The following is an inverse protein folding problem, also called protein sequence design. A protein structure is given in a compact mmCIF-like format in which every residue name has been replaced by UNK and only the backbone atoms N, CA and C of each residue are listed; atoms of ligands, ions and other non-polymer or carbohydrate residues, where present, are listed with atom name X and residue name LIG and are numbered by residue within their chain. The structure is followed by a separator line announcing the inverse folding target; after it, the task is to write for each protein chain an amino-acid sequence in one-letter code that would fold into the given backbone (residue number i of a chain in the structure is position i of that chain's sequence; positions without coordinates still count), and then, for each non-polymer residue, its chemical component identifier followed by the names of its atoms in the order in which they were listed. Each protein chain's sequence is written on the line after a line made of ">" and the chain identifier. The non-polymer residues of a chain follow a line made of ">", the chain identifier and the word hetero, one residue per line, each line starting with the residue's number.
data_IF_151775973123
#
_entry.id   IF_151775973123
#
_cell.length_a   1.000
_cell.length_b   1.000
_cell.length_c   1.000
_cell.angle_alpha   90.00
_cell.angle_beta   90.00
_cell.angle_gamma   90.00
#
_symmetry.space_group_name_H-M   'P 1'
#
loop_
_entity.id
_entity.type
_entity.pdbx_description
1 polymer ?
#
# COMPACT_ATOMS: atom_id res chain seq x y z
N UNK A 1 -30.53 51.04 29.01
CA UNK A 1 -30.64 50.20 27.93
C UNK A 1 -29.49 49.79 27.00
N UNK A 2 -28.32 50.35 26.81
CA UNK A 2 -27.04 49.77 26.33
C UNK A 2 -26.03 48.18 27.44
N UNK A 3 -26.88 47.89 28.71
CA UNK A 3 -26.24 46.63 29.02
C UNK A 3 -27.08 45.34 28.82
N UNK A 4 -28.58 46.03 28.33
CA UNK A 4 -29.05 44.51 27.81
C UNK A 4 -28.45 44.16 26.42
N UNK A 5 -28.26 44.94 25.67
CA UNK A 5 -27.74 44.90 23.94
C UNK A 5 -26.24 43.85 24.19
N UNK A 6 -25.32 44.74 25.18
CA UNK A 6 -23.89 43.88 25.30
C UNK A 6 -24.22 42.40 26.16
N UNK A 7 -25.15 42.18 26.84
CA UNK A 7 -25.37 40.96 27.23
C UNK A 7 -25.91 40.13 26.45
N UNK A 8 -26.57 40.14 25.06
CA UNK A 8 -27.28 39.82 24.04
C UNK A 8 -26.40 39.22 23.44
N UNK A 9 -25.67 40.61 22.92
CA UNK A 9 -24.57 40.07 22.28
C UNK A 9 -23.56 38.95 22.64
N UNK A 10 -23.30 39.34 23.76
CA UNK A 10 -22.03 38.34 24.40
C UNK A 10 -22.71 36.86 24.75
N UNK A 11 -23.92 36.38 24.96
CA UNK A 11 -24.77 35.37 25.03
C UNK A 11 -24.80 35.02 23.29
N UNK A 12 -25.08 35.55 22.11
CA UNK A 12 -24.90 34.98 20.91
C UNK A 12 -23.85 34.44 20.52
N UNK A 13 -23.03 35.58 21.19
CA UNK A 13 -21.68 35.12 20.74
C UNK A 13 -21.02 33.78 21.47
N UNK A 14 -21.10 33.35 22.87
CA UNK A 14 -20.73 32.27 23.28
C UNK A 14 -22.01 31.03 22.82
N UNK A 15 -23.01 31.38 22.36
CA UNK A 15 -23.69 30.54 22.09
C UNK A 15 -23.43 29.59 21.06
N UNK A 16 -22.69 30.78 19.62
CA UNK A 16 -21.85 30.43 18.06
C UNK A 16 -21.20 29.60 18.56
N UNK A 17 -20.13 30.18 19.39
CA UNK A 17 -18.66 29.43 19.65
C UNK A 17 -19.27 28.29 19.91
N UNK A 18 -20.08 27.80 21.19
CA UNK A 18 -20.14 26.66 21.62
C UNK A 18 -20.86 25.46 20.79
N UNK A 19 -21.76 26.24 19.66
CA UNK A 19 -22.46 25.54 18.62
C UNK A 19 -21.14 25.29 17.34
N UNK A 20 -20.08 26.23 16.78
CA UNK A 20 -19.04 25.93 16.60
C UNK A 20 -18.37 24.51 16.77
N UNK A 21 -17.89 24.85 18.20
CA UNK A 21 -17.26 23.91 19.05
C UNK A 21 -17.77 22.71 18.82
N UNK A 22 -19.30 22.46 19.54
CA UNK A 22 -20.00 21.26 19.49
C UNK A 22 -19.67 20.67 18.14
N UNK A 23 -20.44 21.60 17.01
CA UNK A 23 -20.12 20.93 15.48
C UNK A 23 -18.19 20.64 15.25
N UNK A 24 -17.67 20.92 15.40
CA UNK A 24 -16.30 21.01 15.06
C UNK A 24 -15.35 19.55 15.95
N UNK A 25 -16.18 19.38 17.50
CA UNK A 25 -15.84 17.76 18.32
C UNK A 25 -16.58 16.96 17.59
N UNK A 26 -17.97 17.26 17.01
CA UNK A 26 -18.90 16.04 16.64
C UNK A 26 -18.54 15.64 15.25
N UNK A 27 -17.78 16.31 14.37
CA UNK A 27 -17.49 16.41 12.95
C UNK A 27 -16.12 15.91 13.19
N UNK A 28 -14.84 16.70 13.78
CA UNK A 28 -13.67 16.39 13.98
C UNK A 28 -12.75 14.92 14.82
N UNK A 29 -13.59 14.79 15.93
CA UNK A 29 -13.02 14.39 16.64
C UNK A 29 -13.87 12.84 16.98
N UNK A 30 -13.26 11.58 16.12
CA UNK A 30 -14.01 10.50 16.81
C UNK A 30 -12.60 9.97 17.58
N UNK A 31 -13.18 8.79 18.29
CA UNK A 31 -12.31 8.05 19.24
C UNK A 31 -11.13 7.51 18.38
N UNK A 32 -10.93 6.88 17.27
CA UNK A 32 -9.44 7.03 15.90
C UNK A 32 -9.08 8.18 15.91
N UNK A 33 -9.41 9.70 15.65
CA UNK A 33 -8.77 10.66 15.42
C UNK A 33 -7.09 10.28 15.99
N UNK A 34 -6.70 10.23 17.23
CA UNK A 34 -5.11 10.33 17.47
C UNK A 34 -4.80 8.89 16.68
N UNK A 35 -4.85 7.52 16.17
CA UNK A 35 -4.79 6.57 15.36
C UNK A 35 -4.79 7.20 14.08
N UNK A 36 -5.76 7.80 13.16
CA UNK A 36 -5.40 8.14 12.33
C UNK A 36 -4.22 9.65 12.12
N UNK A 37 -3.91 10.35 13.14
CA UNK A 37 -2.92 11.07 13.08
C UNK A 37 -1.61 10.58 13.08
N UNK A 38 -1.72 9.87 14.12
CA UNK A 38 -0.38 8.81 14.22
C UNK A 38 0.43 8.01 13.01
N UNK A 39 -0.71 7.58 12.38
CA UNK A 39 -0.83 6.65 11.26
C UNK A 39 -0.06 7.71 10.03
N UNK A 40 -0.98 8.82 9.90
CA UNK A 40 -0.75 9.58 8.68
C UNK A 40 0.94 10.27 8.88
N UNK A 41 0.94 10.87 10.08
CA UNK A 41 2.24 11.33 10.75
C UNK A 41 3.72 10.78 9.88
N UNK A 42 3.70 8.81 10.61
CA UNK A 42 4.76 8.35 10.61
C UNK A 42 4.84 8.08 9.39
N UNK A 43 3.71 7.70 8.02
CA UNK A 43 3.62 7.31 6.83
C UNK A 43 4.31 9.08 5.78
N UNK A 44 3.97 9.95 5.87
CA UNK A 44 4.55 10.89 5.58
C UNK A 44 6.14 11.16 6.06
N UNK A 45 6.72 11.17 7.38
CA UNK A 45 7.79 10.88 7.30
C UNK A 45 8.85 10.16 6.96
N UNK A 46 7.62 8.46 7.00
CA UNK A 46 8.68 7.40 6.00
C UNK A 46 8.41 7.61 4.83
N UNK A 47 7.21 8.88 4.04
CA UNK A 47 7.71 8.63 2.45
C UNK A 47 9.12 10.42 2.30
N UNK A 48 8.98 10.76 2.73
CA UNK A 48 9.97 12.29 3.06
C UNK A 48 11.65 11.15 3.36
N UNK A 49 11.61 10.23 4.47
CA UNK A 49 12.79 10.02 4.46
C UNK A 49 13.30 8.92 3.18
N UNK A 50 12.43 7.67 2.87
CA UNK A 50 12.35 7.20 1.46
C UNK A 50 12.78 7.60 0.11
N UNK A 51 12.28 8.91 -0.16
CA UNK A 51 12.51 10.22 -1.33
C UNK A 51 14.12 10.69 -0.93
N UNK A 52 14.15 11.30 0.26
CA UNK A 52 15.52 12.03 0.82
C UNK A 52 16.60 10.55 0.49
N UNK A 53 16.91 9.73 1.02
CA UNK A 53 17.28 8.78 0.54
C UNK A 53 17.36 7.93 -0.70
N UNK A 54 16.73 8.14 -1.38
CA UNK A 54 16.68 8.02 -2.95
C UNK A 54 17.24 9.28 -3.91
N UNK A 55 17.44 10.97 -3.57
CA UNK A 55 18.03 11.47 -3.72
C UNK A 55 19.52 11.76 -3.58
N UNK A 56 19.85 11.40 -2.35
CA UNK A 56 21.06 11.31 -1.80
C UNK A 56 21.73 9.96 -1.61
N UNK A 57 21.67 9.02 -2.29
CA UNK A 57 22.27 7.84 -2.53
C UNK A 57 22.62 7.76 -3.86
N UNK A 58 24.59 7.15 -3.66
CA UNK A 58 25.56 7.56 -4.52
C UNK A 58 25.83 6.30 -5.20
N UNK A 59 25.49 5.68 -4.47
CA UNK A 59 25.84 3.70 -5.31
C UNK A 59 24.34 3.71 -5.82
N UNK A 60 24.83 2.64 -7.01
CA UNK A 60 23.77 1.69 -7.46
C UNK A 60 23.36 0.63 -6.70
N UNK A 61 22.09 0.20 -6.67
CA UNK A 61 21.90 -1.08 -5.64
C UNK A 61 21.30 -2.19 -6.78
N UNK A 62 21.14 -3.46 -6.78
CA UNK A 62 20.57 -3.99 -7.25
C UNK A 62 18.94 -3.96 -8.38
N UNK A 63 18.23 -2.95 -6.76
CA UNK A 63 17.17 -2.19 -7.70
C UNK A 63 17.10 -0.75 -7.86
N UNK A 64 18.09 -0.14 -7.77
CA UNK A 64 18.11 1.71 -7.85
C UNK A 64 19.45 1.89 -8.84
N UNK A 65 19.11 2.93 -9.69
CA UNK A 65 20.35 3.05 -10.51
C UNK A 65 20.28 4.33 -10.65
N UNK A 66 20.80 5.47 -9.60
CA UNK A 66 20.82 6.86 -9.64
C UNK A 66 21.93 7.24 -10.23
N UNK A 67 23.06 6.33 -10.81
CA UNK A 67 24.30 7.09 -11.62
C UNK A 67 24.32 6.27 -13.14
N UNK A 68 25.09 7.74 -13.83
CA UNK A 68 24.91 6.82 -15.03
C UNK A 68 26.31 5.63 -14.97
N UNK A 69 26.27 4.67 -16.02
CA UNK A 69 27.00 3.40 -16.09
C UNK A 69 26.22 2.66 -17.16
N UNK A 70 27.07 1.24 -16.93
CA UNK A 70 26.78 0.29 -17.65
C UNK A 70 26.15 -0.81 -16.72
N UNK A 71 25.02 -1.05 -17.27
CA UNK A 71 24.52 -2.33 -16.35
C UNK A 71 24.47 -3.64 -17.62
N UNK A 72 24.92 -4.59 -17.46
CA UNK A 72 24.24 -5.67 -17.91
C UNK A 72 24.11 -5.31 -19.69
N UNK A 73 25.09 -4.40 -19.94
CA UNK A 73 25.30 -4.40 -21.24
C UNK A 73 24.21 -3.43 -21.90
N UNK A 74 23.72 -2.58 -20.92
CA UNK A 74 23.02 -1.29 -21.39
C UNK A 74 23.48 -0.18 -20.69
N UNK A 75 23.35 0.81 -21.65
CA UNK A 75 24.08 2.16 -21.36
C UNK A 75 22.91 2.89 -20.36
N UNK A 76 23.09 2.93 -19.34
CA UNK A 76 22.06 3.79 -18.27
C UNK A 76 22.56 5.74 -18.38
N UNK A 77 21.65 6.68 -18.59
CA UNK A 77 22.11 7.62 -19.05
C UNK A 77 21.39 8.37 -16.96
N UNK A 78 20.94 7.91 -16.53
CA UNK A 78 20.10 8.28 -15.47
C UNK A 78 21.03 8.85 -14.45
N UNK A 79 21.05 10.02 -14.45
CA UNK A 79 22.20 11.17 -13.56
C UNK A 79 21.17 12.56 -12.84
N UNK A 80 20.36 12.53 -13.52
CA UNK A 80 19.14 13.63 -13.31
C UNK A 80 18.33 13.09 -12.06
N UNK A 81 17.47 14.28 -11.52
CA UNK A 81 16.63 14.62 -10.43
C UNK A 81 15.46 13.64 -10.48
N UNK A 82 15.14 14.25 -11.96
CA UNK A 82 13.79 13.14 -13.11
C UNK A 82 14.16 11.45 -13.17
N UNK A 83 15.38 11.24 -13.21
CA UNK A 83 15.55 10.09 -13.22
C UNK A 83 15.39 9.06 -11.96
N UNK A 84 15.95 9.79 -10.69
CA UNK A 84 15.36 9.59 -9.42
C UNK A 84 13.82 9.14 -8.89
N UNK A 85 13.61 10.79 -9.60
CA UNK A 85 11.96 10.68 -9.54
C UNK A 85 11.14 9.71 -10.15
N UNK A 86 11.44 9.24 -11.42
CA UNK A 86 10.96 8.21 -12.22
C UNK A 86 10.74 6.76 -11.38
N UNK A 87 12.26 6.55 -11.19
CA UNK A 87 12.59 5.47 -10.36
C UNK A 87 11.70 5.15 -9.41
N UNK A 88 11.55 6.34 -8.49
CA UNK A 88 10.96 6.20 -7.17
C UNK A 88 9.39 5.87 -7.50
N UNK A 89 9.00 6.52 -8.30
CA UNK A 89 7.85 6.27 -8.76
C UNK A 89 7.43 5.06 -9.65
N UNK A 90 8.55 4.02 -9.98
CA UNK A 90 8.76 3.00 -10.47
C UNK A 90 8.36 2.08 -9.68
N UNK A 91 8.64 2.02 -7.92
CA UNK A 91 8.56 1.22 -7.14
C UNK A 91 7.31 1.09 -6.78
N UNK A 92 6.78 -0.64 -6.51
CA UNK A 92 5.40 -0.78 -5.90
C UNK A 92 5.65 -0.51 -4.24
N UNK A 93 6.62 -0.88 -3.28
CA UNK A 93 6.94 -0.45 -2.13
C UNK A 93 6.19 1.08 -1.96
N UNK A 94 6.77 2.22 -2.63
CA UNK A 94 6.63 3.48 -2.65
C UNK A 94 5.23 4.10 -2.95
N UNK A 95 4.48 3.57 -3.90
CA UNK A 95 2.99 3.30 -4.06
C UNK A 95 2.13 2.82 -3.24
N UNK A 96 2.18 2.38 -2.53
CA UNK A 96 1.56 1.15 -1.43
C UNK A 96 1.87 2.29 -0.30
N UNK A 97 2.90 2.58 0.14
CA UNK A 97 3.11 3.52 1.26
C UNK A 97 1.98 4.75 1.27
N UNK A 98 2.39 5.28 0.16
CA UNK A 98 1.88 6.42 -0.62
C UNK A 98 0.21 6.45 -0.55
N UNK A 99 0.09 5.10 -1.23
CA UNK A 99 -1.81 5.19 -1.21
C UNK A 99 -2.56 4.66 0.41
N UNK A 100 -1.75 4.17 1.22
CA UNK A 100 -2.46 4.02 2.71
C UNK A 100 -1.76 5.61 3.80
N UNK A 101 -1.10 6.23 3.09
CA UNK A 101 -0.71 7.54 3.51
C UNK A 101 -2.26 8.68 3.14
N UNK A 102 -2.45 8.32 1.65
CA UNK A 102 -3.89 8.76 1.20
C UNK A 102 -5.04 8.63 2.27
N UNK A 103 -5.29 7.06 1.73
CA UNK A 103 -5.83 7.09 2.71
C UNK A 103 -6.25 7.35 4.32
N UNK A 104 -5.22 7.37 4.89
CA UNK A 104 -4.97 7.59 6.44
C UNK A 104 -5.22 8.84 6.87
N UNK A 105 -4.80 9.81 5.92
CA UNK A 105 -4.90 11.49 5.55
C UNK A 105 -5.96 11.72 5.35
N UNK A 106 -6.79 10.94 4.42
CA UNK A 106 -8.30 11.07 4.04
C UNK A 106 -9.21 10.68 5.06
N UNK A 107 -9.20 9.56 6.21
CA UNK A 107 -9.74 9.36 7.18
C UNK A 107 -9.28 10.09 8.39
N UNK A 108 -8.51 11.13 8.11
CA UNK A 108 -8.12 11.88 10.05
C UNK A 108 -8.86 13.25 9.36
N UNK A 109 -8.80 13.80 8.44
CA UNK A 109 -10.15 14.78 7.52
C UNK A 109 -11.45 13.99 7.31
N UNK A 110 -11.81 13.08 7.88
CA UNK A 110 -13.46 12.80 7.70
C UNK A 110 -14.07 12.42 6.45
N UNK A 111 -13.06 12.50 5.64
CA UNK A 111 -13.50 11.24 4.21
C UNK A 111 -12.71 10.06 3.97
N UNK A 112 -13.54 9.05 4.83
CA UNK A 112 -13.03 7.65 4.74
C UNK A 112 -13.44 7.04 3.81
N UNK A 113 -12.88 5.86 3.23
CA UNK A 113 -13.49 5.00 2.52
C UNK A 113 -13.01 3.99 2.38
N UNK A 114 -13.66 2.88 2.48
CA UNK A 114 -13.68 1.99 3.08
C UNK A 114 -12.98 0.63 1.84
N UNK A 115 -13.73 1.36 0.72
CA UNK A 115 -13.88 0.49 -0.34
C UNK A 115 -12.09 0.93 -0.94
N UNK A 116 -11.44 2.11 -0.75
CA UNK A 116 -10.31 2.70 -1.02
C UNK A 116 -9.44 1.42 0.02
N UNK A 117 -9.70 1.30 1.50
CA UNK A 117 -8.89 0.62 2.12
C UNK A 117 -8.53 -0.75 2.05
N UNK A 118 -10.15 -1.19 1.76
CA UNK A 118 -10.17 -3.07 0.97
C UNK A 118 -9.04 -2.95 -0.08
N UNK A 119 -8.88 -2.48 -1.02
CA UNK A 119 -7.70 -2.61 -2.28
C UNK A 119 -6.81 -2.60 -1.61
N UNK A 120 -6.32 -1.41 -1.04
CA UNK A 120 -4.57 -1.19 -0.45
C UNK A 120 -4.04 -1.78 0.26
N UNK A 121 -5.02 -2.16 1.55
CA UNK A 121 -4.98 -3.52 2.76
C UNK A 121 -4.17 -4.71 2.32
N UNK A 122 -4.72 -5.40 1.22
CA UNK A 122 -4.20 -6.37 1.23
C UNK A 122 -2.74 -6.49 0.35
N UNK A 123 -2.71 -5.53 -0.86
CA UNK A 123 -1.37 -5.14 -1.86
C UNK A 123 -0.33 -4.63 -0.60
N UNK A 124 -0.61 -3.85 0.69
CA UNK A 124 0.49 -3.43 1.45
C UNK A 124 1.18 -4.45 2.60
N UNK A 125 -0.02 -5.37 2.99
CA UNK A 125 0.39 -6.52 3.26
C UNK A 125 1.34 -7.33 2.96
N UNK A 126 1.02 -7.96 1.35
CA UNK A 126 1.52 -8.32 0.71
C UNK A 126 2.86 -8.15 0.34
N UNK A 127 3.32 -6.56 0.24
CA UNK A 127 4.71 -6.31 -0.39
C UNK A 127 5.61 -6.21 1.02
N UNK A 128 4.71 -5.97 2.27
CA UNK A 128 5.68 -6.33 3.81
C UNK A 128 6.03 -7.59 3.95
N UNK A 129 5.41 -8.51 3.41
CA UNK A 129 5.63 -9.69 3.40
C UNK A 129 6.80 -10.43 2.54
N UNK A 130 6.57 -9.85 1.46
CA UNK A 130 7.56 -10.09 0.34
C UNK A 130 8.92 -9.28 0.52
N UNK A 131 8.76 -8.54 0.96
CA UNK A 131 10.14 -7.58 1.37
C UNK A 131 11.17 -8.64 2.58
N UNK A 132 10.34 -9.30 3.59
CA UNK A 132 10.97 -9.75 4.60
C UNK A 132 11.02 -11.14 3.73
N UNK A 133 10.22 -11.82 2.79
CA UNK A 133 10.85 -13.34 2.39
C UNK A 133 11.96 -13.24 1.12
N UNK A 134 11.84 -12.27 0.35
CA UNK A 134 12.69 -11.71 -1.41
C UNK A 134 13.88 -10.95 -0.65
N UNK A 135 13.58 -9.78 -0.56
CA UNK A 135 14.52 -8.69 -0.17
C UNK A 135 15.19 -8.55 0.66
N UNK A 136 15.01 -8.85 2.43
CA UNK A 136 15.67 -8.98 3.01
C UNK A 136 16.47 -10.17 3.45
N UNK A 137 16.36 -11.32 2.80
CA UNK A 137 17.50 -12.48 2.64
C UNK A 137 18.49 -12.09 1.91
N UNK A 138 18.42 -11.51 0.82
CA UNK A 138 19.80 -10.63 0.03
C UNK A 138 20.41 -9.39 0.74
N UNK A 139 19.99 -8.81 1.41
CA UNK A 139 20.33 -7.76 2.37
C UNK A 139 21.90 -8.38 3.05
N UNK A 140 22.99 -8.29 3.21
CA UNK A 140 24.45 -8.32 3.55
C UNK A 140 24.04 -8.00 4.99
N UNK A 141 22.99 -6.88 5.58
CA UNK A 141 22.74 -6.28 6.73
C UNK A 141 21.97 -7.30 7.83
N UNK A 142 21.99 -7.31 9.15
CA UNK A 142 21.15 -7.68 9.89
C UNK A 142 19.90 -7.49 10.48
N UNK A 143 18.86 -7.76 10.86
CA UNK A 143 18.02 -7.32 11.08
C UNK A 143 17.44 -6.20 11.92
N UNK A 144 18.57 -5.81 12.77
CA UNK A 144 19.04 -4.62 13.68
C UNK A 144 19.26 -3.03 12.83
N UNK A 145 20.32 -3.92 11.74
CA UNK A 145 20.69 -2.81 11.27
C UNK A 145 20.37 -2.25 10.03
N UNK A 146 18.96 -2.57 9.90
CA UNK A 146 18.36 -1.56 8.81
C UNK A 146 18.00 -0.52 9.06
N UNK A 147 17.55 0.24 8.33
CA UNK A 147 16.87 1.69 8.46
C UNK A 147 15.96 1.71 8.72
N UNK A 148 15.47 2.31 9.47
CA UNK A 148 13.89 2.68 9.86
C UNK A 148 13.04 2.72 8.95
N UNK A 149 13.47 3.37 7.84
CA UNK A 149 12.70 3.73 6.76
C UNK A 149 12.10 2.16 5.85
N UNK A 150 12.82 0.97 6.26
CA UNK A 150 12.92 0.14 5.88
C UNK A 150 12.31 -1.23 6.60
N UNK A 151 12.78 -1.84 7.80
CA UNK A 151 12.20 -2.12 8.85
C UNK A 151 11.71 -1.84 9.37
N UNK A 152 10.91 -0.92 9.95
CA UNK A 152 10.05 -0.71 10.68
C UNK A 152 8.99 0.35 9.90
N UNK A 153 9.19 0.74 9.05
CA UNK A 153 7.99 0.89 8.06
C UNK A 153 7.07 -0.06 7.36
N UNK A 154 7.68 -1.69 6.83
CA UNK A 154 7.10 -2.52 6.74
C UNK A 154 6.64 -3.29 7.79
N UNK A 155 6.88 -3.23 9.10
CA UNK A 155 6.40 -3.85 10.32
C UNK A 155 5.11 -2.94 10.72
N UNK A 156 5.08 -1.53 10.70
CA UNK A 156 4.63 -0.27 11.08
C UNK A 156 3.20 -0.59 10.11
N UNK A 157 3.33 -0.59 8.89
CA UNK A 157 2.43 -1.02 7.96
C UNK A 157 1.52 -1.98 8.00
N UNK A 158 2.06 -3.46 8.62
CA UNK A 158 1.21 -4.29 9.49
C UNK A 158 -0.04 -4.19 10.34
N UNK A 159 0.61 -3.45 11.62
CA UNK A 159 0.03 -3.07 12.04
C UNK A 159 -1.04 -1.65 11.50
N UNK A 160 -0.82 -0.50 10.95
CA UNK A 160 -1.61 0.07 10.37
C UNK A 160 -2.88 -0.66 9.91
N UNK A 161 -2.49 -1.69 9.43
CA UNK A 161 -3.56 -2.26 8.73
C UNK A 161 -4.61 -3.04 8.91
N UNK A 162 -3.85 -4.08 10.05
CA UNK A 162 -4.56 -4.72 10.79
C UNK A 162 -5.82 -3.60 12.05
N UNK A 163 -4.93 -2.68 12.58
CA UNK A 163 -5.68 -1.45 13.43
C UNK A 163 -6.68 -0.81 12.74
N UNK A 164 -6.62 -0.91 11.84
CA UNK A 164 -7.44 0.01 10.96
C UNK A 164 -8.70 -0.94 10.14
N UNK A 165 -8.24 -2.72 9.68
CA UNK A 165 -9.22 -3.55 8.78
C UNK A 165 -9.96 -3.99 10.55
N UNK A 166 -9.80 -4.41 12.09
CA UNK A 166 -10.74 -4.65 12.87
C UNK A 166 -12.05 -3.66 12.94
N UNK A 167 -12.11 -1.92 12.27
CA UNK A 167 -13.11 -1.31 12.50
C UNK A 167 -14.01 -0.93 10.91
N UNK A 168 -13.42 -1.89 10.06
CA UNK A 168 -13.97 -2.42 9.16
C UNK A 168 -15.24 -3.27 8.95
N UNK A 169 -16.78 -2.49 8.49
CA UNK A 169 -17.79 -3.28 8.91
C UNK A 169 -18.07 -4.52 8.32
N UNK A 170 -17.59 -4.76 6.92
CA UNK A 170 -18.02 -5.71 6.08
C UNK A 170 -16.99 -5.85 5.24
N UNK A 171 -16.49 -7.42 4.28
CA UNK A 171 -15.73 -7.41 3.78
C UNK A 171 -16.24 -8.90 2.47
N UNK A 172 -17.21 -8.42 1.81
CA UNK A 172 -17.29 -9.10 1.14
C UNK A 172 -16.77 -10.31 -0.04
N UNK A 173 -16.98 -11.08 -0.63
CA UNK A 173 -16.32 -12.03 -1.25
C UNK A 173 -15.55 -11.40 -2.51
N UNK A 174 -16.35 -10.50 -2.86
CA UNK A 174 -16.40 -9.93 -4.05
C UNK A 174 -15.29 -8.45 -4.07
N UNK A 175 -15.33 -8.20 -3.14
CA UNK A 175 -13.54 -7.23 -2.50
C UNK A 175 -12.51 -7.95 -2.49
N UNK A 176 -12.63 -8.90 -2.48
CA UNK A 176 -11.35 -10.04 -2.33
C UNK A 176 -10.22 -9.38 -3.72
N UNK A 177 -11.40 -9.22 -5.04
CA UNK A 177 -10.51 -9.25 -5.70
C UNK A 177 -9.91 -8.06 -6.13
N UNK A 178 -10.76 -6.80 -5.61
CA UNK A 178 -10.29 -5.34 -6.35
C UNK A 178 -9.03 -5.04 -5.90
N UNK A 179 -8.02 -5.33 -5.42
CA UNK A 179 -6.36 -5.43 -5.04
C UNK A 179 -5.78 -6.03 -6.28
N UNK A 180 -6.60 -5.87 -7.61
CA UNK A 180 -5.86 -6.62 -9.08
C UNK A 180 -5.59 -5.36 -10.17
N UNK A 181 -6.51 -4.38 -9.47
CA UNK A 181 -6.21 -3.57 -10.20
C UNK A 181 -4.40 -2.52 -10.06
N UNK A 182 -4.31 -2.85 -9.07
CA UNK A 182 -3.28 -2.09 -8.63
C UNK A 182 -2.09 -2.82 -9.05
N UNK A 183 -2.09 -4.41 -9.42
CA UNK A 183 -0.89 -5.39 -10.13
C UNK A 183 -1.38 -5.00 -11.54
N UNK A 184 -1.97 -4.40 -12.06
CA UNK A 184 -2.22 -4.42 -13.79
C UNK A 184 -0.90 -2.86 -13.72
N UNK A 185 -1.77 -1.85 -12.79
CA UNK A 185 -0.84 -0.85 -12.62
C UNK A 185 0.27 -0.47 -12.83
N UNK A 186 1.30 -1.43 -11.71
CA UNK A 186 2.60 -1.96 -11.41
C UNK A 186 3.09 -2.46 -12.65
N UNK A 187 2.63 -3.71 -13.38
CA UNK A 187 2.59 -4.41 -14.44
C UNK A 187 3.30 -2.99 -15.33
N UNK A 188 2.41 -2.30 -15.73
CA UNK A 188 2.02 -0.87 -16.58
C UNK A 188 3.44 -0.31 -16.21
N UNK A 189 3.62 0.05 -14.72
CA UNK A 189 5.01 1.03 -14.24
C UNK A 189 5.91 0.66 -14.38
N UNK A 190 6.16 -0.74 -14.17
CA UNK A 190 7.38 -1.68 -14.43
C UNK A 190 7.51 -2.02 -16.07
N UNK A 191 6.84 -1.55 -16.65
CA UNK A 191 6.93 -1.56 -18.44
C UNK A 191 7.25 -0.30 -19.19
N UNK A 192 6.73 0.96 -18.55
CA UNK A 192 6.99 1.98 -18.62
C UNK A 192 8.54 2.49 -18.23
N UNK A 193 8.86 2.16 -17.27
CA UNK A 193 10.44 2.41 -16.90
C UNK A 193 11.23 1.62 -18.01
N UNK A 194 10.92 0.66 -18.25
CA UNK A 194 11.97 -0.43 -18.85
C UNK A 194 11.96 0.35 -20.18
N UNK A 195 10.60 0.57 -20.99
CA UNK A 195 11.05 1.29 -21.88
C UNK A 195 11.90 2.73 -22.24
N UNK A 196 11.55 3.51 -20.67
CA UNK A 196 12.23 4.84 -21.04
C UNK A 196 14.14 5.04 -20.89
N UNK A 197 14.10 3.54 -19.96
CA UNK A 197 15.56 3.99 -19.01
C UNK A 197 16.17 2.69 -19.91
N UNK A 198 15.75 1.72 -20.29
CA UNK A 198 15.95 0.00 -20.41
C UNK A 198 16.44 -1.17 -19.80
N UNK A 199 15.56 -0.40 -18.33
CA UNK A 199 15.91 -1.69 -16.76
C UNK A 199 15.06 -1.70 -16.06
N UNK A 200 14.99 -3.00 -15.65
CA UNK A 200 14.04 -3.69 -15.20
C UNK A 200 13.63 -3.45 -13.69
N UNK A 201 12.38 -2.97 -12.99
CA UNK A 201 12.65 -2.65 -11.74
C UNK A 201 12.63 -4.45 -10.57
N UNK A 202 13.76 -3.43 -9.81
CA UNK A 202 14.57 -4.40 -9.02
C UNK A 202 15.68 -5.44 -9.49
N UNK A 203 15.80 -5.56 -10.51
CA UNK A 203 16.63 -6.66 -11.71
C UNK A 203 16.07 -7.70 -11.33
N UNK A 204 14.69 -7.84 -10.42
CA UNK A 204 14.28 -8.83 -10.39
C UNK A 204 13.28 -9.48 -10.87
N UNK A 205 12.43 -8.80 -11.48
CA UNK A 205 10.71 -8.66 -12.27
C UNK A 205 11.15 -8.54 -13.65
N UNK A 206 12.09 -9.11 -14.21
CA UNK A 206 12.07 -9.54 -15.60
C UNK A 206 11.15 -9.25 -16.71
N UNK A 207 10.29 -9.00 -17.10
CA UNK A 207 8.80 -9.40 -17.98
C UNK A 207 9.54 -9.70 -19.52
N UNK A 208 10.86 -9.61 -19.78
CA UNK A 208 11.20 -10.40 -20.74
C UNK A 208 11.42 -12.01 -20.34
N UNK A 209 11.39 -12.23 -18.85
CA UNK A 209 12.55 -13.55 -18.58
C UNK A 209 11.03 -14.58 -17.69
N UNK A 210 11.11 -15.73 -17.80
CA UNK A 210 10.05 -16.77 -17.03
C UNK A 210 10.14 -15.96 -15.80
N UNK A 211 11.49 -16.17 -15.29
CA UNK A 211 11.94 -15.99 -13.63
C UNK A 211 11.02 -14.50 -13.38
N UNK A 212 10.67 -13.29 -14.14
CA UNK A 212 10.53 -12.48 -13.10
C UNK A 212 8.73 -13.18 -13.65
N UNK A 213 8.10 -13.67 -14.73
CA UNK A 213 6.66 -13.66 -14.47
C UNK A 213 6.19 -14.72 -13.09
N UNK A 214 7.51 -16.09 -13.04
CA UNK A 214 6.82 -16.85 -12.01
C UNK A 214 7.09 -15.66 -10.62
N UNK A 215 7.86 -14.40 -10.88
CA UNK A 215 7.79 -13.63 -9.31
C UNK A 215 6.61 -12.75 -9.34
N UNK A 216 6.04 -12.62 -10.26
CA UNK A 216 4.78 -11.99 -10.39
C UNK A 216 2.96 -12.59 -9.93
N UNK A 217 3.69 -13.79 -10.51
CA UNK A 217 2.91 -15.25 -10.22
C UNK A 217 2.91 -15.22 -8.79
N UNK A 218 3.50 -15.50 -8.39
CA UNK A 218 3.54 -16.17 -6.59
C UNK A 218 3.24 -14.47 -6.12
N UNK A 219 3.48 -13.24 -6.40
CA UNK A 219 3.47 -12.22 -5.91
C UNK A 219 1.45 -12.11 -5.94
N UNK A 220 1.14 -12.50 -7.11
CA UNK A 220 -0.22 -12.61 -7.40
C UNK A 220 -0.97 -12.90 -6.23
N UNK A 221 -0.45 -14.68 -6.39
CA UNK A 221 -0.94 -15.61 -5.41
C UNK A 221 -1.10 -15.09 -3.61
N UNK A 222 0.27 -14.69 -3.44
CA UNK A 222 0.15 -14.26 -2.04
C UNK A 222 -0.47 -12.82 -1.88
N UNK A 223 -1.16 -12.18 -2.55
CA UNK A 223 -1.98 -11.12 -2.53
C UNK A 223 -3.80 -12.04 -2.59
N UNK A 224 -3.61 -12.52 -3.10
CA UNK A 224 -4.75 -13.18 -3.15
C UNK A 224 -5.22 -13.77 -1.64
N UNK A 225 -3.93 -14.81 -1.40
CA UNK A 225 -3.80 -15.45 0.39
C UNK A 225 -4.46 -14.35 1.34
N UNK A 226 -3.71 -12.96 1.24
CA UNK A 226 -3.56 -11.93 2.24
C UNK A 226 -5.11 -11.42 1.75
N UNK A 227 -6.07 -10.92 0.77
CA UNK A 227 -7.02 -10.66 0.84
C UNK A 227 -8.27 -11.89 1.39
N UNK A 228 -7.97 -12.82 1.13
CA UNK A 228 -8.72 -14.33 1.15
C UNK A 228 -8.74 -14.51 2.69
N UNK A 229 -7.51 -13.85 3.28
CA UNK A 229 -7.52 -14.02 4.81
C UNK A 229 -8.49 -13.04 5.53
N UNK A 230 -8.26 -11.52 4.96
CA UNK A 230 -8.73 -10.72 5.76
C UNK A 230 -10.70 -11.19 5.51
N UNK A 231 -11.09 -11.75 4.33
CA UNK A 231 -12.40 -11.66 4.57
C UNK A 231 -12.96 -12.94 5.08
N UNK A 232 -11.85 -14.20 5.86
CA UNK A 232 -12.20 -15.03 6.50
C UNK A 232 -11.72 -14.48 7.80
N UNK A 233 -11.09 -13.76 8.22
CA UNK A 233 -10.89 -13.35 9.53
C UNK A 233 -12.02 -12.38 9.87
N UNK A 234 -13.02 -11.96 9.41
CA UNK A 234 -14.30 -10.62 9.15
C UNK A 234 -15.42 -11.95 9.32
N UNK A 235 -15.41 -13.25 9.38
CA UNK A 235 -16.66 -14.23 8.92
C UNK A 235 -16.04 -15.02 9.98
N UNK A 236 -15.26 -15.16 10.58
CA UNK A 236 -14.68 -15.99 11.21
C UNK A 236 -15.96 -16.73 12.59
N UNK A 237 -16.92 -16.26 12.54
CA UNK A 237 -17.96 -16.21 13.40
C UNK A 237 -19.11 -16.56 12.99
N UNK A 238 -19.23 -16.69 11.80
CA UNK A 238 -20.58 -16.82 10.87
C UNK A 238 -20.64 -18.11 10.40
N UNK A 239 -21.52 -18.95 10.93
CA UNK A 239 -21.72 -20.29 9.85
C UNK A 239 -21.20 -19.93 8.52
N UNK A 240 -20.62 -21.41 7.93
CA UNK A 240 -20.15 -21.42 6.70
C UNK A 240 -19.22 -20.17 6.31
N UNK A 241 -18.27 -19.85 7.10
CA UNK A 241 -17.33 -18.85 6.86
C UNK A 241 -18.07 -17.34 5.88
N UNK A 242 -19.22 -16.89 5.95
CA UNK A 242 -20.11 -16.20 5.30
C UNK A 242 -20.02 -16.28 3.52
N UNK A 243 -19.58 -17.69 3.02
CA UNK A 243 -19.53 -17.74 1.60
C UNK A 243 -20.96 -18.04 1.10
N UNK A 244 -21.27 -17.66 0.52
CA UNK A 244 -22.70 -17.77 -0.63
C UNK A 244 -22.82 -18.37 -1.81
N UNK A 245 -23.31 -19.49 -1.77
CA UNK A 245 -23.24 -19.86 -3.47
C UNK A 245 -23.37 -19.72 -4.09
N UNK A 246 -24.48 -19.15 -4.35
CA UNK A 246 -24.49 -17.95 -5.58
C UNK A 246 -23.35 -16.59 -5.83
N UNK A 247 -22.61 -15.62 -4.75
CA UNK A 247 -21.53 -15.30 -5.27
C UNK A 247 -20.29 -16.11 -5.36
N UNK A 248 -20.07 -17.74 -5.30
CA UNK A 248 -19.24 -18.19 -5.56
C UNK A 248 -19.40 -18.83 -7.11
N UNK A 249 -20.37 -19.18 -7.39
CA UNK A 249 -21.00 -19.60 -9.05
C UNK A 249 -20.46 -18.50 -9.75
N UNK A 250 -21.16 -17.10 -9.17
CA UNK A 250 -20.69 -15.80 -9.92
C UNK A 250 -19.08 -15.61 -10.06
N UNK A 251 -18.40 -16.02 -9.21
CA UNK A 251 -16.71 -15.78 -9.38
C UNK A 251 -15.79 -16.70 -9.95
N UNK A 252 -16.81 -17.66 -10.88
CA UNK A 252 -16.14 -18.72 -12.10
C UNK A 252 -14.83 -18.18 -12.55
N UNK A 253 -15.06 -16.99 -13.16
CA UNK A 253 -14.11 -16.54 -13.84
C UNK A 253 -12.51 -16.10 -12.80
N UNK A 254 -12.56 -15.78 -11.70
CA UNK A 254 -11.86 -15.58 -10.95
C UNK A 254 -10.94 -16.61 -10.07
N UNK A 255 -11.88 -17.86 -10.26
CA UNK A 255 -11.28 -19.37 -10.06
C UNK A 255 -10.22 -19.60 -10.77
N UNK A 256 -10.91 -19.35 -11.96
CA UNK A 256 -10.23 -20.31 -13.49
C UNK A 256 -9.09 -19.78 -13.45
N UNK A 257 -8.68 -18.34 -12.86
CA UNK A 257 -7.31 -17.69 -13.61
C UNK A 257 -6.44 -17.87 -12.25
N UNK A 258 -7.12 -18.40 -11.09
CA UNK A 258 -6.20 -18.50 -10.16
C UNK A 258 -5.51 -19.99 -10.02
N UNK A 259 -6.89 -20.82 -10.67
CA UNK A 259 -6.18 -22.22 -11.20
C UNK A 259 -4.62 -21.88 -12.23
N UNK A 260 -5.46 -21.09 -13.49
CA UNK A 260 -4.05 -21.14 -14.24
C UNK A 260 -2.68 -20.41 -13.57
N UNK A 261 -3.11 -19.64 -12.73
CA UNK A 261 -1.93 -18.81 -12.31
C UNK A 261 -0.64 -20.22 -11.59
N UNK A 262 -1.94 -21.12 -10.84
CA UNK A 262 -0.99 -22.11 -9.48
C UNK A 262 -0.49 -23.42 -11.12
N UNK A 263 -1.58 -23.45 -12.09
CA UNK A 263 -1.01 -24.20 -12.60
C UNK A 263 0.29 -24.06 -13.85
N UNK A 264 -0.19 -22.84 -14.19
CA UNK A 264 1.83 -22.01 -14.60
C UNK A 264 2.94 -21.97 -13.71
N UNK A 265 2.35 -22.27 -12.08
CA UNK A 265 3.62 -22.16 -11.67
C UNK A 265 4.20 -23.67 -11.21
N UNK A 266 3.18 -24.51 -10.80
CA UNK A 266 3.55 -26.26 -11.13
C UNK A 266 3.93 -26.95 -12.23
N UNK A 267 3.63 -26.48 -12.98
CA UNK A 267 4.47 -26.98 -14.28
C UNK A 267 5.76 -26.87 -15.16
N UNK A 268 5.89 -25.22 -14.74
CA UNK A 268 7.05 -24.34 -14.87
C UNK A 268 8.12 -24.45 -13.96
N UNK A 269 7.58 -24.63 -12.74
CA UNK A 269 8.98 -24.66 -11.86
C UNK A 269 9.31 -26.77 -11.34
N UNK A 270 9.07 -26.84 -12.44
CA UNK A 270 8.92 -28.61 -12.64
C UNK A 270 9.71 -28.69 -13.74
N UNK A 271 10.37 -27.55 -14.49
CA UNK A 271 11.79 -27.93 -15.33
C UNK A 271 13.04 -27.16 -15.02
#
# INVERSE_FOLDING_TARGET
>A
MYQNSALIIRNLTKNITKNVENTVKNTFINERTPFYFISTAFLFVTIILSFMSALHTNENYADFFPNAGEYYGTPIHDNTVIDKLCWYFSQITHHTIILLFFYFFLAFINVKSEKFFKMIAPLALTISVLYFYLLFPRQKLELHQLPFYNFFSHFMIIFLVFGEFMYIKDYTFKETTHCFIFILTCLCAIYINYALRGVWSYNLVKLDRYSGWNLISKTVILMYCCSFFFYFLKYKNKQGFGLNPKELRKSKGFFSGLVAIIWFLFFFESK
#
